data_IF_309520401364
#
_entry.id   IF_309520401364
#
_cell.length_a   1.000
_cell.length_b   1.000
_cell.length_c   1.000
_cell.angle_alpha   90.00
_cell.angle_beta   90.00
_cell.angle_gamma   90.00
#
_symmetry.space_group_name_H-M   'P 1'
#
loop_
_entity.id
_entity.type
_entity.pdbx_description
1 polymer ?
#
# COMPACT_ATOMS: atom_id res chain seq x y z
N UNK A 1 -64.84 -33.52 23.43
CA UNK A 1 -63.60 -33.06 22.82
C UNK A 1 -62.65 -32.03 24.05
N UNK A 2 -61.65 -32.61 23.85
CA UNK A 2 -60.03 -32.82 23.65
C UNK A 2 -59.37 -31.55 23.63
N UNK A 3 -58.69 -30.95 24.48
CA UNK A 3 -57.29 -31.10 24.67
C UNK A 3 -56.57 -29.55 25.73
N UNK A 4 -56.49 -30.25 26.64
CA UNK A 4 -55.11 -30.49 27.27
C UNK A 4 -54.06 -29.67 27.20
N UNK A 5 -53.33 -28.63 28.35
CA UNK A 5 -52.14 -28.39 28.85
C UNK A 5 -50.98 -28.38 27.84
N UNK A 6 -50.35 -27.30 28.05
CA UNK A 6 -48.79 -27.27 29.20
C UNK A 6 -47.96 -26.32 28.18
N UNK A 7 -47.73 -25.43 29.00
CA UNK A 7 -46.57 -24.70 28.92
C UNK A 7 -45.24 -25.10 28.98
N UNK A 8 -44.79 -25.05 27.90
CA UNK A 8 -43.35 -25.41 28.08
C UNK A 8 -42.38 -24.20 27.79
N UNK A 9 -41.61 -24.09 28.61
CA UNK A 9 -40.25 -23.53 28.88
C UNK A 9 -39.29 -24.32 27.89
N UNK A 10 -39.11 -23.80 26.73
CA UNK A 10 -38.04 -24.10 25.53
C UNK A 10 -36.80 -22.79 25.85
N UNK A 11 -35.74 -23.98 26.90
CA UNK A 11 -34.49 -23.38 26.94
C UNK A 11 -33.79 -23.12 26.11
N UNK A 12 -33.01 -22.09 25.81
CA UNK A 12 -32.31 -20.75 24.81
C UNK A 12 -30.94 -22.24 24.66
N UNK A 13 -30.49 -22.69 24.14
CA UNK A 13 -29.44 -23.48 23.94
C UNK A 13 -28.09 -22.71 23.29
N UNK A 14 -27.59 -22.08 23.70
CA UNK A 14 -26.55 -20.91 23.25
C UNK A 14 -25.80 -21.70 23.01
N UNK A 15 -25.34 -22.62 21.43
CA UNK A 15 -24.38 -23.29 21.12
C UNK A 15 -23.36 -21.71 20.42
N UNK A 16 -22.84 -21.95 21.03
CA UNK A 16 -21.39 -21.02 20.64
C UNK A 16 -20.72 -21.95 19.37
N UNK A 17 -20.97 -21.58 18.09
CA UNK A 17 -20.35 -22.06 17.09
C UNK A 17 -18.58 -21.49 17.08
N UNK A 18 -17.71 -22.40 17.77
CA UNK A 18 -16.25 -22.02 17.15
C UNK A 18 -15.86 -21.65 15.94
N UNK A 19 -15.00 -20.76 15.97
CA UNK A 19 -14.79 -20.07 14.70
C UNK A 19 -14.06 -21.18 13.80
N UNK A 20 -14.83 -22.01 12.54
CA UNK A 20 -13.40 -22.84 11.72
C UNK A 20 -12.80 -22.01 11.20
N UNK A 21 -11.35 -21.99 10.87
CA UNK A 21 -10.17 -22.05 9.95
C UNK A 21 -10.84 -21.18 8.99
N UNK A 22 -10.96 -19.45 8.39
CA UNK A 22 -10.99 -19.32 7.07
C UNK A 22 -10.59 -20.04 5.86
N UNK A 23 -11.54 -20.32 5.12
CA UNK A 23 -11.12 -20.99 3.37
C UNK A 23 -10.01 -19.78 3.11
N UNK A 24 -8.92 -20.26 2.89
CA UNK A 24 -7.94 -19.18 1.91
C UNK A 24 -8.46 -19.43 0.04
N UNK A 25 -8.59 -18.34 -0.42
CA UNK A 25 -8.55 -18.36 -1.45
C UNK A 25 -8.43 -19.72 -2.69
N UNK A 26 -9.39 -20.15 -3.40
CA UNK A 26 -8.93 -20.64 -4.65
C UNK A 26 -8.18 -20.56 -5.54
N UNK A 27 -6.84 -20.86 -5.70
CA UNK A 27 -6.49 -20.68 -6.66
C UNK A 27 -7.28 -20.47 -7.98
N UNK A 28 -6.73 -19.48 -8.66
CA UNK A 28 -7.36 -19.64 -10.37
C UNK A 28 -6.55 -19.92 -11.32
N UNK A 29 -6.57 -20.86 -12.09
CA UNK A 29 -6.29 -21.36 -13.75
C UNK A 29 -6.86 -20.67 -14.98
N UNK A 30 -6.08 -19.69 -15.95
CA UNK A 30 -6.40 -19.26 -16.85
C UNK A 30 -5.49 -19.77 -18.18
N UNK A 31 -6.16 -20.18 -19.19
CA UNK A 31 -5.88 -20.45 -20.53
C UNK A 31 -4.28 -19.85 -20.73
N UNK A 32 -3.00 -20.39 -21.09
CA UNK A 32 -1.96 -19.24 -21.73
C UNK A 32 -1.57 -19.47 -23.37
N UNK A 33 -0.73 -19.48 -23.65
CA UNK A 33 -1.08 -19.64 -25.07
C UNK A 33 -0.70 -21.30 -25.27
N UNK A 34 -1.24 -21.41 -26.17
CA UNK A 34 -1.12 -22.86 -26.59
C UNK A 34 -1.39 -23.58 -25.55
N UNK A 35 -0.74 -25.09 -24.97
CA UNK A 35 -1.49 -25.70 -23.86
C UNK A 35 -0.93 -25.01 -22.47
N UNK A 36 -0.22 -23.89 -22.50
CA UNK A 36 -0.20 -23.33 -21.06
C UNK A 36 -1.08 -23.03 -19.94
N UNK A 37 -1.01 -23.02 -18.92
CA UNK A 37 -1.90 -22.68 -18.10
C UNK A 37 -1.05 -21.77 -16.92
N UNK A 38 -1.64 -20.79 -16.65
CA UNK A 38 -1.17 -19.55 -15.72
C UNK A 38 -1.91 -19.51 -14.62
N UNK A 39 -1.66 -20.33 -13.94
CA UNK A 39 -1.98 -19.96 -12.22
C UNK A 39 -1.68 -19.19 -11.15
N UNK A 40 -3.11 -18.38 -11.19
CA UNK A 40 -2.76 -17.32 -9.72
C UNK A 40 -3.34 -17.84 -8.39
N UNK A 41 -2.50 -18.07 -7.53
CA UNK A 41 -2.60 -18.72 -5.94
C UNK A 41 -3.89 -18.07 -5.17
N UNK A 42 -4.07 -16.71 -5.42
CA UNK A 42 -5.13 -15.83 -4.88
C UNK A 42 -6.11 -16.24 -5.55
N UNK A 43 -6.31 -16.26 -6.69
CA UNK A 43 -8.02 -16.55 -7.51
C UNK A 43 -7.89 -15.70 -7.72
N UNK A 44 -9.61 -15.09 -8.01
CA UNK A 44 -9.54 -13.86 -8.98
C UNK A 44 -9.45 -12.54 -7.93
N UNK A 45 -8.73 -12.16 -6.52
CA UNK A 45 -8.75 -11.15 -6.27
C UNK A 45 -6.95 -10.90 -6.51
N UNK A 46 -6.24 -11.81 -7.36
CA UNK A 46 -4.96 -11.31 -8.05
C UNK A 46 -5.16 -10.09 -8.86
N UNK A 47 -6.33 -9.82 -9.49
CA UNK A 47 -6.49 -9.16 -10.24
C UNK A 47 -6.71 -7.14 -10.25
N UNK A 48 -5.82 -6.64 -11.12
CA UNK A 48 -5.97 -5.36 -10.97
C UNK A 48 -7.80 -4.83 -10.95
N UNK A 49 -8.06 -3.76 -10.46
CA UNK A 49 -9.75 -3.39 -9.99
C UNK A 49 -10.19 -2.07 -10.09
N UNK A 50 -8.86 -1.56 -10.20
CA UNK A 50 -9.43 -0.02 -10.46
C UNK A 50 -8.64 0.70 -11.65
N UNK A 51 -9.18 1.67 -12.22
CA UNK A 51 -8.52 2.32 -13.38
C UNK A 51 -7.47 3.79 -12.41
N UNK A 52 -6.68 4.02 -12.30
CA UNK A 52 -5.90 5.51 -11.89
C UNK A 52 -5.65 6.58 -12.43
N UNK A 53 -5.67 5.79 -14.03
CA UNK A 53 -5.30 7.48 -14.84
C UNK A 53 -5.53 6.55 -15.83
N UNK A 54 -6.04 7.10 -17.28
CA UNK A 54 -5.47 6.68 -18.87
C UNK A 54 -5.82 8.18 -19.70
N UNK A 55 -4.69 7.40 -20.73
CA UNK A 55 -4.43 8.78 -21.46
C UNK A 55 -4.25 7.94 -22.91
N UNK A 56 -5.19 7.96 -23.63
CA UNK A 56 -5.18 7.08 -25.18
C UNK A 56 -4.31 7.88 -26.23
N UNK A 57 -3.08 7.12 -26.29
CA UNK A 57 -2.04 7.57 -27.58
C UNK A 57 -3.16 8.43 -28.95
N UNK A 58 -1.89 8.26 -29.69
CA UNK A 58 -2.24 8.86 -31.20
C UNK A 58 -1.31 8.48 -32.15
N UNK A 59 -2.06 8.00 -33.18
CA UNK A 59 -3.56 7.89 -33.49
C UNK A 59 -4.19 6.53 -32.33
N UNK A 60 -5.30 7.31 -31.74
CA UNK A 60 -6.32 6.00 -31.33
C UNK A 60 -6.49 5.20 -31.77
N UNK A 61 -7.45 4.55 -31.48
CA UNK A 61 -8.03 3.65 -32.18
C UNK A 61 -9.08 4.15 -32.68
N UNK A 62 -10.20 3.53 -33.66
CA UNK A 62 -10.46 3.91 -34.48
C UNK A 62 -11.96 4.45 -33.97
N UNK A 63 -12.06 3.18 -32.94
CA UNK A 63 -13.89 3.63 -32.03
C UNK A 63 -13.33 3.77 -30.71
N UNK A 64 -13.99 4.73 -30.03
CA UNK A 64 -13.83 4.95 -28.76
C UNK A 64 -14.26 3.79 -27.66
N UNK A 65 -15.07 2.58 -28.42
CA UNK A 65 -15.11 1.24 -27.25
C UNK A 65 -13.91 0.70 -27.44
N UNK A 66 -13.07 1.02 -28.31
CA UNK A 66 -11.83 0.13 -28.31
C UNK A 66 -11.06 0.49 -27.25
N UNK A 67 -11.01 1.57 -26.55
CA UNK A 67 -10.21 2.41 -25.36
C UNK A 67 -11.01 2.52 -24.19
N UNK A 68 -12.19 1.88 -23.79
CA UNK A 68 -12.73 1.87 -22.73
C UNK A 68 -11.67 1.34 -21.15
N UNK A 69 -11.25 2.29 -20.52
CA UNK A 69 -9.94 1.40 -20.06
C UNK A 69 -10.49 0.64 -18.86
N UNK A 70 -11.77 0.58 -18.27
CA UNK A 70 -12.41 -0.47 -17.53
C UNK A 70 -12.50 -2.08 -18.15
N UNK A 71 -12.11 -2.14 -19.05
CA UNK A 71 -12.07 -3.46 -19.96
C UNK A 71 -10.70 -4.15 -19.42
N UNK A 72 -9.66 -3.71 -18.72
CA UNK A 72 -8.29 -3.99 -18.59
C UNK A 72 -8.86 -4.56 -17.22
N UNK A 73 -9.61 -4.46 -16.41
CA UNK A 73 -9.90 -4.99 -14.47
C UNK A 73 -10.33 -6.51 -14.49
N UNK A 74 -10.01 -6.90 -13.84
CA UNK A 74 -10.37 -8.26 -13.43
C UNK A 74 -10.05 -9.36 -14.82
N UNK A 75 -10.46 -10.38 -14.29
CA UNK A 75 -9.92 -12.01 -14.59
C UNK A 75 -9.69 -11.22 -16.54
N UNK A 76 -8.99 -11.52 -17.06
CA UNK A 76 -9.63 -11.39 -18.52
C UNK A 76 -10.67 -12.22 -19.30
N UNK A 77 -10.91 -11.70 -20.11
CA UNK A 77 -12.50 -12.17 -20.87
C UNK A 77 -11.81 -13.05 -21.72
N UNK A 78 -12.68 -13.89 -21.54
CA UNK A 78 -12.27 -15.31 -22.39
C UNK A 78 -12.44 -15.06 -24.53
N UNK A 79 -12.91 -13.42 -24.79
CA UNK A 79 -13.55 -13.20 -25.89
C UNK A 79 -12.33 -12.78 -26.39
N UNK A 80 -10.90 -13.17 -27.07
CA UNK A 80 -9.89 -12.75 -27.85
C UNK A 80 -10.17 -11.64 -28.96
N UNK A 81 -9.65 -10.41 -28.56
CA UNK A 81 -9.59 -9.45 -29.74
C UNK A 81 -10.90 -8.40 -29.47
N UNK A 82 -11.95 -8.71 -28.48
CA UNK A 82 -12.86 -7.40 -28.79
C UNK A 82 -13.08 -6.91 -27.55
N UNK A 83 -13.09 -7.03 -26.35
CA UNK A 83 -12.91 -6.76 -25.07
C UNK A 83 -11.85 -6.40 -24.21
N UNK A 84 -10.91 -5.52 -24.89
CA UNK A 84 -9.93 -4.83 -24.40
C UNK A 84 -9.84 -3.36 -24.40
N UNK A 85 -8.88 -2.87 -23.66
CA UNK A 85 -8.68 -1.33 -23.13
C UNK A 85 -7.52 -1.64 -24.58
N UNK A 86 -7.41 -1.08 -25.49
CA UNK A 86 -6.42 -0.75 -26.97
C UNK A 86 -5.85 1.17 -26.80
N UNK A 87 -4.63 0.97 -25.90
CA UNK A 87 -3.67 1.90 -25.41
C UNK A 87 -4.23 3.08 -26.40
N UNK A 88 -4.22 3.08 -27.83
CA UNK A 88 -3.48 4.08 -28.74
C UNK A 88 -2.04 4.29 -28.54
N UNK A 89 -1.20 4.48 -29.58
CA UNK A 89 0.02 4.81 -29.76
C UNK A 89 0.87 5.73 -29.07
N UNK A 90 1.67 5.21 -28.23
CA UNK A 90 1.87 5.81 -27.15
C UNK A 90 0.95 6.15 -25.83
N UNK A 91 0.19 5.12 -26.10
CA UNK A 91 -0.50 6.11 -24.82
C UNK A 91 -0.68 5.17 -23.39
N UNK A 92 -1.36 5.87 -22.29
CA UNK A 92 -0.60 5.23 -21.12
C UNK A 92 -2.13 4.84 -19.84
N UNK A 93 -1.55 3.83 -19.28
CA UNK A 93 -2.68 3.44 -18.77
C UNK A 93 -2.69 2.83 -16.84
N UNK A 94 -2.88 3.63 -16.22
CA UNK A 94 -2.42 2.93 -14.87
C UNK A 94 -3.56 2.37 -13.75
N UNK A 95 -3.25 1.53 -13.32
CA UNK A 95 -3.93 0.05 -12.56
C UNK A 95 -3.80 0.44 -11.47
N UNK A 96 -4.26 -0.23 -10.63
CA UNK A 96 -4.31 -0.80 -9.38
C UNK A 96 -5.00 -1.84 -9.14
N UNK A 97 -4.11 -2.55 -7.81
CA UNK A 97 -5.12 -3.36 -7.03
C UNK A 97 -5.34 -2.97 -5.37
N UNK A 98 -6.60 -2.51 -5.48
CA UNK A 98 -7.12 -2.12 -3.99
C UNK A 98 -7.52 -3.11 -3.20
N UNK A 99 -7.49 -4.87 -3.58
CA UNK A 99 -8.06 -5.28 -2.04
C UNK A 99 -6.76 -6.43 -1.79
N UNK A 100 -5.72 -6.30 -2.85
CA UNK A 100 -4.38 -7.10 -3.14
C UNK A 100 -2.71 -6.50 -3.15
N UNK A 101 -1.84 -6.74 -3.20
CA UNK A 101 -0.72 -6.06 -3.56
C UNK A 101 0.56 -7.11 -4.49
N UNK A 102 0.86 -6.80 -5.32
CA UNK A 102 1.89 -7.40 -6.08
C UNK A 102 2.97 -7.32 -5.10
N UNK A 103 3.53 -8.57 -5.33
CA UNK A 103 4.90 -8.86 -4.19
C UNK A 103 5.36 -9.78 -5.14
N UNK A 104 7.17 -9.62 -4.89
CA UNK A 104 7.94 -10.90 -5.05
C UNK A 104 8.05 -12.08 -4.72
N UNK A 105 7.79 -12.73 -6.03
CA UNK A 105 7.99 -14.71 -5.42
C UNK A 105 8.96 -15.31 -6.16
N UNK A 106 9.15 -16.58 -6.07
CA UNK A 106 10.19 -17.32 -6.68
C UNK A 106 9.86 -17.20 -7.89
N UNK A 107 10.39 -16.86 -8.90
CA UNK A 107 10.05 -16.75 -10.55
C UNK A 107 9.09 -15.51 -10.86
N UNK A 108 8.05 -15.45 -12.15
CA UNK A 108 7.24 -14.66 -12.20
C UNK A 108 6.25 -14.05 -11.62
N UNK A 109 6.03 -13.08 -11.65
CA UNK A 109 5.69 -12.46 -10.34
C UNK A 109 3.96 -11.43 -10.52
N UNK A 110 4.04 -10.89 -11.95
CA UNK A 110 2.91 -10.42 -12.70
C UNK A 110 2.61 -11.07 -14.14
N UNK A 111 1.62 -10.59 -14.55
CA UNK A 111 0.90 -11.17 -15.72
C UNK A 111 0.51 -10.23 -16.43
N UNK A 112 0.69 -9.88 -17.71
CA UNK A 112 -0.31 -8.85 -18.96
C UNK A 112 -0.70 -10.12 -19.41
N UNK A 113 -2.30 -9.40 -20.01
CA UNK A 113 -2.67 -9.94 -20.92
C UNK A 113 -3.44 -8.94 -21.92
N UNK A 114 -2.12 -9.10 -23.13
CA UNK A 114 -2.23 -8.40 -24.47
C UNK A 114 -3.49 -9.47 -25.22
N UNK A 115 -4.04 -9.06 -25.54
CA UNK A 115 -4.83 -9.52 -26.37
C UNK A 115 -5.08 -9.23 -27.78
N UNK A 116 -4.02 -8.47 -28.72
CA UNK A 116 -4.07 -7.86 -29.88
C UNK A 116 -3.64 -9.37 -30.89
N UNK A 117 -3.83 -8.77 -32.27
CA UNK A 117 -2.69 -9.50 -33.09
C UNK A 117 -1.60 -9.07 -33.41
N UNK A 118 -1.33 -8.03 -33.33
CA UNK A 118 -0.09 -7.36 -33.89
C UNK A 118 0.94 -7.40 -32.50
N UNK A 119 2.11 -7.35 -32.88
CA UNK A 119 3.10 -7.24 -31.69
C UNK A 119 3.65 -5.88 -31.36
N UNK A 120 3.18 -5.49 -30.37
CA UNK A 120 3.34 -3.98 -29.79
C UNK A 120 4.05 -3.75 -28.59
N UNK A 121 5.08 -3.15 -28.41
CA UNK A 121 5.70 -2.87 -27.88
C UNK A 121 5.02 -2.44 -26.41
N UNK A 122 5.06 -2.28 -24.64
CA UNK A 122 4.76 -2.24 -24.23
C UNK A 122 5.81 -2.25 -22.91
N UNK A 123 5.75 -0.89 -22.28
CA UNK A 123 6.91 -0.62 -21.01
C UNK A 123 5.78 -0.89 -20.04
N UNK A 124 6.54 -1.28 -19.16
CA UNK A 124 6.03 -1.79 -17.87
C UNK A 124 6.74 -1.01 -16.86
N UNK A 125 6.16 -0.32 -15.57
CA UNK A 125 6.49 0.63 -14.60
C UNK A 125 5.80 -0.16 -13.47
N UNK A 126 6.00 -0.10 -12.10
CA UNK A 126 4.97 -0.10 -11.22
C UNK A 126 5.49 0.68 -9.61
N UNK A 127 4.58 1.13 -9.20
CA UNK A 127 4.72 1.81 -8.26
C UNK A 127 4.06 1.20 -6.25
N UNK A 128 4.40 1.47 -5.39
CA UNK A 128 3.84 1.66 -4.16
C UNK A 128 2.62 2.45 -4.06
N UNK A 129 3.35 4.08 -4.60
CA UNK A 129 2.36 4.98 -3.78
C UNK A 129 1.71 5.86 -5.36
N UNK A 130 2.39 5.61 -6.49
CA UNK A 130 1.53 6.20 -7.71
C UNK A 130 2.28 7.38 -8.02
N UNK A 131 3.55 7.86 -7.23
CA UNK A 131 4.31 9.23 -7.20
C UNK A 131 5.65 8.45 -7.50
N UNK A 132 6.57 7.37 -6.79
CA UNK A 132 7.57 6.71 -7.33
C UNK A 132 7.81 5.83 -7.94
N UNK A 133 8.04 5.36 -9.57
CA UNK A 133 8.02 4.30 -10.55
C UNK A 133 9.09 3.45 -10.64
N UNK A 134 9.29 2.32 -10.78
CA UNK A 134 10.54 1.50 -10.83
C UNK A 134 9.80 0.88 -12.67
N UNK A 135 11.20 1.18 -13.15
CA UNK A 135 10.99 1.02 -14.51
C UNK A 135 11.28 -0.72 -14.70
N UNK A 136 10.23 -1.75 -14.84
CA UNK A 136 10.76 -3.13 -15.37
C UNK A 136 11.34 -3.52 -16.51
N UNK A 137 10.60 -2.74 -17.41
CA UNK A 137 11.22 -2.88 -19.33
C UNK A 137 10.03 -2.72 -19.83
N UNK A 138 9.95 -4.21 -20.74
CA UNK A 138 8.80 -4.16 -21.83
C UNK A 138 8.84 -5.36 -22.13
N UNK A 139 7.28 -5.72 -23.14
CA UNK A 139 6.61 -6.93 -23.37
C UNK A 139 6.40 -6.48 -24.98
N UNK A 140 7.10 -6.86 -25.63
CA UNK A 140 6.79 -7.09 -27.24
C UNK A 140 5.94 -8.15 -27.39
N UNK A 141 4.40 -7.35 -27.09
CA UNK A 141 3.61 -8.39 -27.91
C UNK A 141 2.82 -9.46 -27.37
N UNK A 142 1.24 -9.44 -26.69
CA UNK A 142 0.69 -10.71 -26.57
C UNK A 142 0.82 -11.16 -24.92
N UNK A 143 0.32 -11.87 -24.51
CA UNK A 143 0.59 -12.46 -23.20
C UNK A 143 1.93 -12.86 -22.34
N UNK A 144 1.97 -11.74 -21.19
CA UNK A 144 3.12 -11.81 -20.98
C UNK A 144 3.64 -11.98 -19.38
N UNK A 145 4.45 -13.05 -19.19
CA UNK A 145 4.97 -13.25 -17.50
C UNK A 145 5.87 -11.94 -17.28
N UNK A 146 6.21 -11.14 -16.28
CA UNK A 146 6.99 -10.61 -15.16
C UNK A 146 7.51 -10.95 -14.55
N UNK A 147 8.71 -10.56 -14.28
CA UNK A 147 9.89 -11.25 -13.25
C UNK A 147 10.00 -9.77 -12.71
N UNK A 148 9.82 -9.45 -11.23
CA UNK A 148 10.27 -7.69 -10.78
C UNK A 148 11.22 -8.09 -9.86
N UNK A 149 11.63 -8.91 -9.67
CA UNK A 149 12.98 -8.58 -8.62
C UNK A 149 14.37 -8.21 -9.28
N UNK A 150 14.50 -8.43 -10.64
CA UNK A 150 15.59 -7.37 -10.80
C UNK A 150 15.41 -5.78 -11.11
N UNK A 151 14.10 -5.64 -11.01
CA UNK A 151 14.17 -4.02 -10.77
C UNK A 151 13.51 -3.35 -9.67
N UNK A 152 13.53 -4.20 -8.79
CA UNK A 152 13.35 -3.43 -7.34
C UNK A 152 14.05 -3.89 -6.46
N UNK A 153 14.56 -2.62 -5.48
CA UNK A 153 15.84 -2.44 -4.34
C UNK A 153 15.70 -3.74 -3.14
N UNK A 154 13.77 -4.04 -3.31
CA UNK A 154 13.51 -4.38 -1.74
C UNK A 154 12.63 -5.79 -2.61
N UNK A 155 12.71 -7.04 -2.06
CA UNK A 155 11.51 -8.15 -2.58
C UNK A 155 10.61 -7.99 -1.43
N UNK A 156 10.80 -7.19 -0.28
CA UNK A 156 9.47 -7.24 0.28
C UNK A 156 8.52 -6.15 0.21
N UNK A 157 9.05 -5.20 -1.04
CA UNK A 157 7.92 -4.35 -1.25
C UNK A 157 6.96 -4.66 -1.88
N UNK A 158 5.41 -3.95 -1.51
CA UNK A 158 4.23 -4.37 -1.68
C UNK A 158 3.57 -3.38 -3.06
N UNK A 159 3.73 -3.51 -4.11
CA UNK A 159 3.16 -2.76 -5.35
C UNK A 159 1.72 -2.72 -5.58
N UNK A 160 0.98 -1.26 -5.66
CA UNK A 160 -0.01 -1.08 -5.57
C UNK A 160 -1.09 -1.09 -6.88
N UNK A 161 0.51 -0.38 -7.90
CA UNK A 161 0.25 0.21 -8.97
C UNK A 161 0.87 -0.62 -10.19
N UNK A 162 0.61 -0.47 -11.36
CA UNK A 162 1.13 -1.03 -12.65
C UNK A 162 0.58 0.23 -13.92
N UNK A 163 1.82 0.38 -14.52
CA UNK A 163 1.26 1.50 -15.77
C UNK A 163 1.96 0.90 -16.83
N UNK A 164 1.22 1.20 -17.52
CA UNK A 164 1.75 0.12 -18.88
C UNK A 164 1.71 1.94 -19.98
N UNK A 165 3.02 1.94 -20.81
CA UNK A 165 2.67 2.56 -21.71
C UNK A 165 3.29 1.75 -22.91
N UNK A 166 2.25 2.10 -24.41
CA UNK A 166 2.70 1.53 -25.82
C UNK A 166 3.60 2.57 -26.40
N UNK A 167 4.42 1.72 -27.00
CA UNK A 167 6.24 2.28 -27.37
C UNK A 167 5.72 3.21 -28.89
N UNK A 168 5.52 4.82 -28.48
CA UNK A 168 5.40 6.04 -29.42
C UNK A 168 5.94 5.51 -30.70
N UNK A 169 6.92 4.46 -30.99
CA UNK A 169 7.71 4.26 -32.28
C UNK A 169 7.04 3.02 -32.95
N UNK A 170 6.78 2.29 -31.72
CA UNK A 170 5.91 1.10 -32.83
C UNK A 170 4.78 1.10 -32.47
N UNK A 171 3.67 -0.27 -32.96
CA UNK A 171 2.39 0.33 -33.22
C UNK A 171 1.14 0.13 -34.48
N UNK A 172 0.64 -0.65 -35.01
CA UNK A 172 0.04 -0.21 -35.87
C UNK A 172 -1.53 1.19 -35.91
N UNK A 173 -1.41 1.51 -37.30
CA UNK A 173 -1.98 2.97 -37.03
C UNK A 173 -4.05 2.31 -37.55
N UNK A 174 -3.95 1.25 -36.87
CA UNK A 174 -5.46 0.16 -37.31
C UNK A 174 -6.49 0.82 -36.50
N UNK A 175 -6.86 -0.26 -36.88
CA UNK A 175 -8.43 -0.40 -35.93
C UNK A 175 -8.16 -0.35 -34.28
N UNK A 176 -7.40 -1.11 -34.43
CA UNK A 176 -6.97 -1.42 -32.84
C UNK A 176 -5.18 -1.01 -32.50
N UNK A 177 -5.26 0.35 -32.57
CA UNK A 177 -3.90 1.04 -32.16
C UNK A 177 -3.25 0.98 -31.19
N UNK A 178 -2.46 0.74 -30.83
CA UNK A 178 -1.55 0.78 -29.65
C UNK A 178 -1.96 -1.03 -28.79
N UNK A 179 -1.24 -0.80 -28.00
CA UNK A 179 -1.42 -2.63 -27.09
C UNK A 179 -2.94 -2.92 -26.24
N UNK A 180 -3.12 -4.03 -26.58
CA UNK A 180 -4.68 -4.85 -26.67
C UNK A 180 -4.80 -4.98 -25.71
N UNK A 181 -4.83 -4.35 -23.63
CA UNK A 181 -4.71 -4.88 -22.66
C UNK A 181 -6.17 -4.88 -22.50
N UNK A 182 -6.36 -6.71 -22.34
CA UNK A 182 -7.32 -7.22 -21.56
C UNK A 182 -7.22 -7.51 -19.96
N UNK A 183 -5.99 -7.93 -19.30
CA UNK A 183 -6.55 -7.91 -17.72
C UNK A 183 -4.83 -7.48 -17.23
N UNK A 184 -4.70 -7.29 -16.09
CA UNK A 184 -3.22 -7.51 -15.35
C UNK A 184 -3.27 -7.85 -14.17
N UNK A 185 -2.81 -9.24 -13.59
CA UNK A 185 -2.95 -10.02 -13.03
C UNK A 185 -1.57 -10.25 -11.91
N UNK A 186 -2.15 -10.44 -10.48
CA UNK A 186 -0.44 -10.70 -9.94
C UNK A 186 -0.31 -12.02 -9.57
N UNK A 187 0.74 -12.68 -10.19
CA UNK A 187 1.15 -14.10 -9.84
C UNK A 187 1.38 -14.09 -8.30
N UNK A 188 2.46 -13.15 -8.10
CA UNK A 188 2.86 -12.92 -6.50
C UNK A 188 1.94 -12.26 -6.18
N UNK A 189 1.02 -12.64 -4.98
CA UNK A 189 -0.73 -11.36 -4.75
C UNK A 189 -0.84 -11.44 -3.03
N UNK A 190 -0.81 -11.22 -2.50
CA UNK A 190 -1.41 -11.08 -1.23
C UNK A 190 -2.22 -10.22 -0.85
N UNK A 191 -3.83 -11.18 -0.04
CA UNK A 191 -4.52 -10.18 0.28
C UNK A 191 -4.37 -8.58 0.74
N UNK A 192 -4.94 -7.79 0.63
CA UNK A 192 -4.81 -6.27 1.13
C UNK A 192 -6.26 -6.01 1.17
N UNK A 193 -6.91 -6.82 2.79
CA UNK A 193 -7.84 -6.17 3.02
C UNK A 193 -8.35 -4.59 4.04
N UNK A 194 -8.43 -3.41 3.12
CA UNK A 194 -8.87 -2.42 3.86
C UNK A 194 -9.34 -2.48 4.98
N UNK A 195 -10.26 -3.11 4.88
CA UNK A 195 -11.65 -3.43 5.58
C UNK A 195 -11.09 -4.53 6.66
N UNK A 196 -10.17 -5.36 6.66
CA UNK A 196 -9.68 -6.53 7.67
C UNK A 196 -8.35 -5.67 8.66
N UNK A 197 -8.11 -4.78 7.79
CA UNK A 197 -6.87 -3.35 8.43
C UNK A 197 -8.12 -2.34 8.99
N UNK A 198 -9.37 -1.99 8.50
CA UNK A 198 -10.16 -1.27 9.40
C UNK A 198 -11.23 -1.77 9.87
N UNK A 199 -11.26 -2.61 10.28
CA UNK A 199 -11.79 -3.62 11.70
C UNK A 199 -12.29 -3.59 13.12
N UNK A 200 -12.02 -2.40 13.05
CA UNK A 200 -12.93 -1.73 14.73
C UNK A 200 -13.56 -0.47 14.47
N UNK A 201 -14.36 0.22 13.53
CA UNK A 201 -15.82 0.78 13.43
C UNK A 201 -15.92 0.75 14.85
N UNK A 202 -15.86 0.79 16.07
CA UNK A 202 -16.62 1.80 16.70
C UNK A 202 -16.86 3.43 16.75
N UNK A 203 -18.34 3.86 16.90
CA UNK A 203 -18.55 4.97 16.32
C UNK A 203 -17.44 6.62 16.71
N UNK A 204 -16.28 6.22 16.16
CA UNK A 204 -15.80 7.59 16.42
C UNK A 204 -14.95 7.69 14.79
N UNK A 205 -14.66 9.25 14.65
CA UNK A 205 -13.79 10.01 14.00
C UNK A 205 -13.26 9.02 12.96
N UNK A 206 -12.68 9.62 11.61
CA UNK A 206 -11.90 8.78 10.13
C UNK A 206 -10.31 8.86 11.45
N UNK A 207 -9.68 7.73 10.82
CA UNK A 207 -8.15 8.21 11.47
C UNK A 207 -7.20 9.32 10.51
N UNK A 208 -7.10 9.97 11.52
CA UNK A 208 -6.17 11.04 11.43
C UNK A 208 -4.74 10.71 10.47
N UNK A 209 -4.78 11.13 9.26
CA UNK A 209 -3.19 10.96 8.80
C UNK A 209 -2.37 12.01 8.54
N UNK A 210 -1.51 11.83 8.71
CA UNK A 210 -0.43 13.08 8.35
C UNK A 210 -0.42 14.16 6.71
N UNK A 211 -0.27 15.09 6.09
CA UNK A 211 0.35 15.56 5.19
C UNK A 211 2.04 15.37 5.12
N UNK A 212 2.42 15.55 6.36
CA UNK A 212 3.98 15.47 5.61
C UNK A 212 4.98 15.03 6.64
N UNK A 213 5.88 14.05 5.77
CA UNK A 213 6.46 13.53 7.04
C UNK A 213 7.90 14.47 7.82
N UNK A 214 8.23 14.07 8.78
CA UNK A 214 9.41 15.03 8.84
C UNK A 214 10.30 14.98 8.67
N UNK A 215 11.57 15.79 7.94
CA UNK A 215 12.50 14.77 6.86
C UNK A 215 14.05 15.04 7.14
N UNK A 216 13.78 15.42 8.57
CA UNK A 216 15.63 15.69 9.30
C UNK A 216 15.35 15.29 10.63
N UNK A 217 16.70 14.23 10.91
CA UNK A 217 17.05 13.47 12.49
C UNK A 217 18.16 14.76 12.80
N UNK A 218 17.98 15.18 13.74
CA UNK A 218 19.42 16.39 14.78
C UNK A 218 19.70 15.20 15.70
N UNK A 219 19.09 14.69 16.58
CA UNK A 219 19.65 13.63 17.35
C UNK A 219 18.81 12.41 17.61
N UNK A 220 19.86 11.43 18.21
CA UNK A 220 19.68 9.69 18.11
C UNK A 220 20.26 9.58 19.45
N UNK A 221 20.22 8.67 20.29
CA UNK A 221 20.63 8.28 21.02
C UNK A 221 19.52 6.95 21.29
N UNK A 222 20.31 5.65 21.27
CA UNK A 222 20.17 4.89 21.04
C UNK A 222 20.18 3.99 22.72
N UNK A 223 18.51 3.55 23.00
CA UNK A 223 18.40 2.81 24.18
C UNK A 223 19.31 1.48 24.24
N UNK A 224 18.91 0.80 26.00
CA UNK A 224 19.08 -0.65 26.03
C UNK A 224 18.30 -1.81 25.06
N UNK A 225 19.09 -2.75 25.31
CA UNK A 225 18.32 -3.72 24.87
C UNK A 225 17.87 -3.80 22.93
N UNK A 226 18.58 -2.99 22.50
CA UNK A 226 18.17 -2.91 21.11
C UNK A 226 18.38 -4.23 20.27
N UNK A 227 17.43 -5.04 20.05
CA UNK A 227 17.25 -6.24 19.39
C UNK A 227 18.52 -6.82 18.24
N UNK A 228 18.55 -7.46 17.56
CA UNK A 228 19.70 -7.57 16.09
C UNK A 228 19.29 -7.31 15.13
N UNK A 229 18.04 -7.20 15.37
CA UNK A 229 16.56 -6.94 14.07
C UNK A 229 15.87 -5.55 13.44
N UNK A 230 16.87 -5.02 14.24
CA UNK A 230 16.26 -2.99 13.87
C UNK A 230 17.20 -2.49 13.30
N UNK A 231 17.43 -1.44 12.88
CA UNK A 231 18.43 -0.41 12.17
C UNK A 231 18.82 0.13 13.06
N UNK A 232 20.17 1.55 13.81
CA UNK A 232 20.34 2.26 14.57
C UNK A 232 20.55 3.53 13.53
N UNK A 233 20.50 3.48 12.56
CA UNK A 233 20.71 4.56 11.36
C UNK A 233 19.20 5.01 11.18
N UNK A 234 19.19 6.55 12.55
CA UNK A 234 18.35 7.16 12.95
C UNK A 234 17.78 8.03 11.45
N UNK A 235 18.11 8.14 10.63
CA UNK A 235 17.77 9.05 9.38
C UNK A 235 16.45 8.35 8.21
N UNK A 236 16.16 6.76 9.26
CA UNK A 236 15.24 5.80 8.17
C UNK A 236 13.92 6.80 8.56
N UNK A 237 13.63 7.49 9.41
CA UNK A 237 12.06 7.90 10.19
C UNK A 237 11.79 9.15 9.27
N UNK A 238 12.94 9.77 8.13
CA UNK A 238 12.48 10.68 7.60
C UNK A 238 12.13 10.26 6.24
N UNK A 239 12.18 8.54 5.89
CA UNK A 239 11.75 7.84 4.47
C UNK A 239 10.64 7.42 4.09
N UNK A 240 9.56 8.17 5.31
CA UNK A 240 7.88 7.67 4.91
C UNK A 240 7.66 6.72 5.60
N UNK A 241 6.14 6.70 5.18
CA UNK A 241 5.33 5.50 6.49
C UNK A 241 5.33 3.93 5.85
N UNK A 242 6.28 3.27 6.24
CA UNK A 242 5.83 2.15 6.33
C UNK A 242 4.83 1.08 7.27
N UNK A 243 4.27 0.59 7.00
CA UNK A 243 2.92 0.07 7.51
C UNK A 243 2.52 -1.18 8.12
N UNK A 244 3.64 -1.83 7.56
CA UNK A 244 3.27 -3.27 7.52
C UNK A 244 4.44 -4.18 7.46
N UNK A 245 5.33 -4.73 8.34
CA UNK A 245 6.01 -6.20 8.84
C UNK A 245 7.47 -5.65 8.92
N UNK A 246 8.01 -5.65 10.10
CA UNK A 246 9.52 -6.44 10.36
C UNK A 246 10.63 -6.70 9.76
N UNK A 247 11.70 -6.23 9.18
CA UNK A 247 12.66 -6.89 8.82
C UNK A 247 13.69 -6.12 8.14
N UNK A 248 13.22 -4.79 8.04
CA UNK A 248 14.23 -3.60 7.24
C UNK A 248 14.16 -2.15 7.42
N UNK A 249 13.66 -1.77 7.62
CA UNK A 249 13.23 -0.86 7.99
C UNK A 249 13.02 0.75 8.73
N UNK A 250 12.58 -0.03 9.72
CA UNK A 250 12.53 1.16 11.32
C UNK A 250 13.80 1.56 11.57
N UNK A 251 14.09 2.52 12.35
CA UNK A 251 14.37 3.31 13.70
C UNK A 251 14.06 2.20 14.80
N UNK A 252 15.09 0.92 15.45
CA UNK A 252 15.18 0.84 16.85
C UNK A 252 15.32 1.96 17.71
N UNK A 253 14.32 2.17 18.81
CA UNK A 253 14.83 2.97 19.63
C UNK A 253 15.25 2.59 20.62
N UNK A 254 14.64 1.23 21.35
CA UNK A 254 15.44 0.25 22.38
C UNK A 254 14.95 0.95 23.50
N UNK A 255 15.12 0.46 25.09
CA UNK A 255 14.64 0.98 25.96
C UNK A 255 15.38 2.41 26.22
N UNK A 256 14.66 3.27 26.67
CA UNK A 256 14.94 4.46 27.07
C UNK A 256 16.06 5.53 25.74
N UNK A 257 15.22 4.67 24.92
CA UNK A 257 16.39 5.39 23.33
C UNK A 257 15.58 6.66 22.70
N UNK A 258 15.71 7.65 22.37
CA UNK A 258 15.86 8.86 21.74
C UNK A 258 15.97 9.19 20.49
N UNK A 259 15.49 9.61 19.72
CA UNK A 259 15.09 10.34 18.41
C UNK A 259 14.46 11.49 18.68
N UNK A 260 14.82 13.01 18.15
CA UNK A 260 14.66 14.11 17.65
C UNK A 260 14.43 14.15 16.19
N UNK A 261 13.25 14.59 16.00
CA UNK A 261 13.52 14.92 13.91
C UNK A 261 12.69 16.65 14.19
N UNK A 262 12.93 16.93 12.91
CA UNK A 262 12.31 18.24 12.47
C UNK A 262 11.64 18.25 10.77
N UNK A 263 11.21 19.22 10.56
CA UNK A 263 10.62 19.76 9.05
C UNK A 263 11.57 20.49 8.86
N UNK A 264 12.62 20.65 7.69
CA UNK A 264 13.35 21.34 7.17
C UNK A 264 12.64 23.06 6.39
N UNK A 265 11.33 22.24 5.73
CA UNK A 265 10.44 23.61 4.88
C UNK A 265 9.19 24.16 5.77
N UNK A 266 9.19 24.08 7.12
CA UNK A 266 8.39 24.56 8.00
C UNK A 266 8.20 24.22 9.46
N UNK A 267 6.56 24.45 9.96
CA UNK A 267 6.52 24.36 11.53
C UNK A 267 5.28 23.52 11.41
N UNK A 268 4.87 22.66 12.38
CA UNK A 268 3.54 21.75 12.86
C UNK A 268 2.99 22.70 13.31
N UNK A 269 1.49 23.33 12.71
CA UNK A 269 0.72 23.84 12.83
C UNK A 269 -0.43 22.90 13.62
N UNK A 270 -0.68 23.96 14.74
CA UNK A 270 -1.78 23.44 15.47
C UNK A 270 -3.47 23.60 14.90
N UNK A 271 -3.75 22.57 14.52
CA UNK A 271 -5.45 22.27 14.14
C UNK A 271 -6.16 22.11 15.38
N UNK A 272 -7.44 21.40 14.76
CA UNK A 272 -9.00 20.88 15.65
C UNK A 272 -8.60 19.96 15.31
N UNK A 273 -7.83 18.60 16.43
CA UNK A 273 -7.88 17.30 16.63
C UNK A 273 -6.15 17.10 16.37
N UNK A 274 -6.18 15.90 16.00
CA UNK A 274 -4.22 15.40 16.33
C UNK A 274 -3.23 16.12 15.45
N UNK A 275 -2.16 16.74 15.66
CA UNK A 275 -1.63 17.60 14.66
C UNK A 275 -0.20 16.43 14.55
N UNK A 276 0.36 15.31 15.34
CA UNK A 276 1.33 14.53 14.99
C UNK A 276 0.64 13.43 14.90
N UNK A 277 1.81 12.16 14.26
CA UNK A 277 0.84 10.60 13.73
C UNK A 277 2.65 10.28 14.08
N UNK A 278 2.27 8.64 15.01
CA UNK A 278 4.01 8.24 15.24
C UNK A 278 3.75 6.98 14.11
N UNK A 279 4.31 7.01 13.59
CA UNK A 279 4.59 5.57 12.55
C UNK A 279 5.23 4.67 12.99
N UNK A 280 4.57 3.41 12.77
CA UNK A 280 5.46 1.86 13.62
C UNK A 280 4.62 1.11 14.55
N UNK A 281 5.93 -0.06 15.21
CA UNK A 281 5.87 -0.86 15.96
C UNK A 281 5.51 -0.21 17.30
N UNK A 282 4.68 0.39 17.57
CA UNK A 282 5.16 0.83 19.34
C UNK A 282 5.04 -0.52 20.35
N UNK A 283 6.25 -1.08 20.67
CA UNK A 283 5.93 -2.36 21.31
C UNK A 283 5.80 -2.25 22.99
N UNK A 284 6.28 -0.65 23.30
CA UNK A 284 5.86 -0.24 24.75
C UNK A 284 5.25 1.46 24.81
N UNK A 285 4.92 2.23 25.70
CA UNK A 285 4.79 3.62 25.87
C UNK A 285 6.15 4.55 25.33
N UNK A 286 6.12 5.44 24.43
CA UNK A 286 6.65 6.50 23.54
C UNK A 286 6.25 7.78 24.05
N UNK A 287 7.17 8.42 24.90
CA UNK A 287 6.87 10.11 25.76
C UNK A 287 7.02 10.48 23.96
N UNK A 288 6.28 11.78 23.85
CA UNK A 288 6.19 12.19 22.75
C UNK A 288 6.40 14.01 23.36
N UNK A 289 7.92 14.64 22.90
CA UNK A 289 8.07 16.25 23.79
C UNK A 289 7.68 16.89 22.34
N UNK A 290 7.76 18.03 22.40
CA UNK A 290 7.73 19.13 21.05
C UNK A 290 8.25 20.07 21.56
N UNK A 291 8.97 20.89 20.87
CA UNK A 291 9.46 22.43 20.72
C UNK A 291 9.74 23.37 19.54
N UNK A 292 9.41 24.55 19.78
CA UNK A 292 9.87 25.58 19.05
C UNK A 292 10.87 25.83 18.58
N UNK A 293 11.44 25.78 19.31
CA UNK A 293 13.30 26.36 19.08
C UNK A 293 14.62 25.21 20.06
N UNK A 294 14.09 23.68 19.90
CA UNK A 294 14.93 22.46 20.19
C UNK A 294 15.54 22.73 21.71
N UNK A 295 15.05 23.67 22.54
CA UNK A 295 15.56 23.78 24.00
C UNK A 295 15.12 23.55 24.80
N UNK A 296 13.53 24.37 24.69
CA UNK A 296 12.69 24.34 25.70
C UNK A 296 11.42 23.48 24.95
N UNK A 297 11.76 22.24 25.87
CA UNK A 297 10.82 20.91 25.49
C UNK A 297 8.96 20.97 26.45
N UNK A 298 8.18 20.81 25.16
CA UNK A 298 6.90 20.38 26.58
C UNK A 298 6.43 18.77 25.75
N UNK A 299 6.17 17.90 26.79
CA UNK A 299 5.48 16.81 26.40
C UNK A 299 3.88 16.84 26.51
N UNK A 300 3.49 16.20 25.13
CA UNK A 300 2.03 16.64 24.74
C UNK A 300 1.53 14.82 24.43
N UNK A 301 2.01 14.36 25.30
CA UNK A 301 1.50 13.05 25.77
C UNK A 301 2.23 11.58 25.58
N UNK A 302 1.76 10.47 25.35
CA UNK A 302 2.57 9.13 25.60
C UNK A 302 1.81 8.65 24.50
N UNK A 303 2.37 7.93 22.76
CA UNK A 303 2.37 7.37 22.11
C UNK A 303 2.08 5.80 22.23
N UNK A 304 0.90 5.20 21.81
CA UNK A 304 1.13 3.65 22.76
C UNK A 304 0.89 2.94 21.07
N UNK A 305 0.57 1.86 21.19
CA UNK A 305 0.08 0.69 19.57
C UNK A 305 -1.34 1.02 19.36
N UNK A 306 -2.08 1.46 20.25
CA UNK A 306 -3.43 1.47 20.04
C UNK A 306 -3.68 3.20 20.09
N UNK A 307 -2.92 4.49 20.60
CA UNK A 307 -3.23 5.49 20.33
C UNK A 307 -1.65 6.12 19.73
N UNK A 308 -2.00 6.69 18.30
CA UNK A 308 -0.89 6.58 17.74
C UNK A 308 -0.57 8.49 17.18
N UNK A 309 -1.57 8.56 17.42
CA UNK A 309 -1.88 10.48 16.99
C UNK A 309 -2.21 11.56 18.17
N UNK A 310 -1.39 12.73 18.18
CA UNK A 310 -1.21 13.25 19.50
C UNK A 310 -1.42 14.92 18.82
N UNK A 311 -2.05 15.64 19.61
CA UNK A 311 -2.92 16.73 19.63
C UNK A 311 -1.41 17.95 20.64
N UNK A 312 -1.42 18.95 19.81
CA UNK A 312 -0.40 20.19 20.14
C UNK A 312 -0.74 20.60 21.39
N UNK A 313 -2.06 20.53 21.84
CA UNK A 313 -2.93 21.18 22.72
C UNK A 313 -2.85 23.11 22.77
N UNK A 314 -2.29 23.25 24.19
CA UNK A 314 -2.18 24.94 23.86
C UNK A 314 -1.49 25.46 23.20
N UNK A 315 -0.47 24.62 22.55
CA UNK A 315 0.89 25.25 21.89
C UNK A 315 0.35 25.47 20.35
N UNK A 316 0.89 26.56 19.65
CA UNK A 316 0.41 26.81 18.38
C UNK A 316 1.44 26.44 17.28
N UNK A 317 2.12 26.00 17.34
CA UNK A 317 3.17 25.36 16.78
C UNK A 317 4.32 24.73 17.40
N UNK A 318 4.50 23.88 16.43
CA UNK A 318 6.01 22.66 17.23
C UNK A 318 7.11 22.64 15.75
N UNK A 319 8.21 22.59 16.00
CA UNK A 319 9.07 22.82 14.87
C UNK A 319 9.96 21.14 14.91
N UNK A 320 10.42 20.91 16.54
CA UNK A 320 11.09 19.70 16.91
C UNK A 320 9.95 18.68 17.83
N UNK A 321 10.10 17.43 17.14
CA UNK A 321 9.24 16.19 17.65
C UNK A 321 10.53 15.59 18.23
N UNK A 322 10.28 15.06 19.40
CA UNK A 322 11.44 14.01 20.20
C UNK A 322 10.37 13.03 20.73
N UNK A 323 10.72 11.78 20.55
CA UNK A 323 10.22 9.87 20.74
C UNK A 323 11.23 9.92 21.54
N UNK A 324 10.69 9.61 22.94
CA UNK A 324 11.16 8.43 24.38
C UNK A 324 10.81 7.37 24.15
N UNK A 325 11.22 6.23 23.99
CA UNK A 325 11.16 4.91 24.34
C UNK A 325 10.63 4.54 26.00
N UNK A 326 9.61 4.40 26.64
CA UNK A 326 9.89 4.44 27.99
C UNK A 326 10.55 3.20 28.61
N UNK A 327 11.33 2.86 29.85
CA UNK A 327 11.90 1.49 29.96
C UNK A 327 10.72 1.03 31.01
N UNK A 328 10.65 -0.52 30.16
CA UNK A 328 9.81 -1.30 30.16
C UNK A 328 10.33 -2.88 29.78
N UNK A 329 11.82 -2.87 29.82
CA UNK A 329 12.54 -3.99 29.68
C UNK A 329 12.24 -5.19 28.39
N UNK A 330 11.46 -4.30 27.45
CA UNK A 330 11.13 -4.70 25.99
C UNK A 330 12.31 -4.45 24.97
N UNK A 331 12.27 -4.74 23.79
CA UNK A 331 13.46 -4.67 22.48
C UNK A 331 13.15 -2.86 22.62
N UNK A 332 12.48 -2.50 22.71
CA UNK A 332 11.93 -1.15 22.43
C UNK A 332 11.01 -0.78 21.50
N UNK A 333 10.69 0.43 21.06
CA UNK A 333 9.69 0.74 19.36
C UNK A 333 9.93 0.63 18.91
N UNK A 334 9.88 0.59 17.52
CA UNK A 334 9.89 0.93 16.44
C UNK A 334 9.37 2.06 15.74
N UNK A 335 10.26 3.13 15.40
CA UNK A 335 9.88 4.14 14.31
C UNK A 335 10.23 4.06 13.22
N UNK A 336 9.35 4.20 11.96
CA UNK A 336 9.01 4.05 10.73
C UNK A 336 9.20 5.94 10.37
N UNK A 337 8.25 6.60 11.00
CA UNK A 337 8.44 7.86 10.81
C UNK A 337 7.47 8.65 11.61
N UNK A 338 7.54 10.12 11.31
CA UNK A 338 6.96 11.08 12.45
C UNK A 338 6.08 11.84 11.25
N UNK A 339 5.21 11.88 11.59
CA UNK A 339 4.21 12.65 10.62
C UNK A 339 3.73 13.54 11.41
N UNK A 340 3.39 15.24 10.13
CA UNK A 340 3.07 16.52 10.79
C UNK A 340 1.29 16.25 9.87
N UNK A 341 0.08 16.60 10.40
CA UNK A 341 -1.53 16.78 10.12
C UNK A 341 -1.67 18.12 9.02
N UNK A 342 -0.88 19.02 9.90
CA UNK A 342 -0.75 20.52 8.97
C UNK A 342 0.32 21.05 9.43
N UNK A 343 0.83 21.89 7.95
CA UNK A 343 1.95 22.24 8.17
C UNK A 343 1.88 24.08 8.05
N UNK A 344 2.91 25.16 8.45
CA UNK A 344 3.08 26.27 7.85
C UNK A 344 4.44 26.27 7.40
N UNK A 345 4.37 26.54 5.87
CA UNK A 345 5.61 26.36 5.47
C UNK A 345 6.54 27.91 5.02
N UNK A 346 7.58 27.74 5.57
CA UNK A 346 8.47 28.49 5.27
C UNK A 346 8.35 29.35 3.95
N UNK A 347 8.54 30.56 3.50
CA UNK A 347 8.52 31.19 2.26
C UNK A 347 9.97 31.62 1.95
#
# INVERSE_FOLDING_TARGET
>A
MKRHLKNILAGLALVACLGGPSASAQPLQIPGRGKDIITFPNGKASFADRVVHFQVGSPAPADPTYYDPTRALGVPSGSKGTDNCSLGKGGTLVLEFTDNRLVDVGGPDLFIFEDGPSVERTFIDISVDGNTWYEIGDVSGGRAYVDIRPHIPDSTMQFRFVRLRDDPNQGDNGRYAGADINAVGAIGSIDYNESANAGKQDGGSKPVRAEHILDAVTFFLPGQNQGAWGDTYPQRITAGVDADRMGGGALQLGDGGTVVALSSSGVIKNASGPDIVIYGELVGPVQVDVSADGRSWTTIGTATSSSKALDLGSLSEAKFVRLTDQVDSLSGSRIDAIGAVEMRYYR
#
